data_IF_812027969598
#
_entry.id   IF_812027969598
#
_cell.length_a   1.000
_cell.length_b   1.000
_cell.length_c   1.000
_cell.angle_alpha   90.00
_cell.angle_beta   90.00
_cell.angle_gamma   90.00
#
_symmetry.space_group_name_H-M   'P 1'
#
loop_
_entity.id
_entity.type
_entity.pdbx_description
1 polymer ?
#
# COMPACT_ATOMS: atom_id res chain seq x y z
N UNK A 1 14.17 3.99 7.53
CA UNK A 1 14.00 2.92 7.44
C UNK A 1 15.51 2.25 6.50
N UNK A 2 16.26 3.44 6.42
CA UNK A 2 17.12 3.31 5.83
C UNK A 2 18.07 2.43 6.36
N UNK A 3 18.45 2.54 7.49
CA UNK A 3 19.48 2.30 8.47
C UNK A 3 19.55 1.10 8.58
N UNK A 4 18.21 0.30 8.75
CA UNK A 4 17.79 -0.99 9.17
C UNK A 4 17.99 -1.88 7.75
N UNK A 5 17.92 -1.65 6.49
CA UNK A 5 17.82 -2.27 4.93
C UNK A 5 19.77 -2.31 4.68
N UNK A 6 20.12 -1.53 5.41
CA UNK A 6 22.00 -1.16 4.93
C UNK A 6 22.40 -2.37 6.10
N UNK A 7 21.92 -2.92 7.42
CA UNK A 7 22.96 -3.59 8.23
C UNK A 7 22.83 -4.62 7.71
N UNK A 8 23.93 -5.42 8.10
CA UNK A 8 24.23 -6.87 7.56
C UNK A 8 23.84 -7.92 8.45
N UNK A 9 23.38 -7.48 9.94
CA UNK A 9 22.37 -8.27 10.55
C UNK A 9 21.50 -7.09 10.98
N UNK A 10 19.92 -7.40 11.39
CA UNK A 10 19.07 -6.85 12.18
C UNK A 10 19.05 -7.37 13.52
N UNK A 11 19.61 -6.36 14.61
CA UNK A 11 19.29 -6.40 15.75
C UNK A 11 18.05 -7.19 16.45
N UNK A 12 17.89 -7.47 17.57
CA UNK A 12 16.45 -7.57 18.10
C UNK A 12 15.97 -6.40 18.54
N UNK A 13 16.36 -5.69 19.18
CA UNK A 13 15.51 -3.94 19.15
C UNK A 13 15.26 -3.79 17.85
N UNK A 14 16.24 -3.74 16.66
CA UNK A 14 15.48 -3.48 15.57
C UNK A 14 14.26 -4.34 14.96
N UNK A 15 14.20 -4.95 14.78
CA UNK A 15 13.23 -6.12 14.79
C UNK A 15 11.92 -5.77 15.53
N UNK A 16 12.22 -5.73 17.00
CA UNK A 16 11.18 -5.15 17.74
C UNK A 16 10.63 -3.80 17.13
N UNK A 17 11.31 -2.99 17.15
CA UNK A 17 10.86 -1.35 16.76
C UNK A 17 10.73 -1.89 15.37
N UNK A 18 10.24 -2.46 14.65
CA UNK A 18 9.89 -2.49 13.00
C UNK A 18 8.51 -3.07 13.27
N UNK A 19 8.32 -4.03 14.33
CA UNK A 19 7.07 -5.22 14.73
C UNK A 19 5.98 -3.86 15.55
N UNK A 20 6.55 -3.25 16.01
CA UNK A 20 5.75 -2.20 16.71
C UNK A 20 5.18 -1.12 15.49
N UNK A 21 6.23 -0.59 14.64
CA UNK A 21 5.93 0.36 13.45
C UNK A 21 4.45 -0.32 13.06
N UNK A 22 4.71 -1.40 12.48
CA UNK A 22 3.60 -2.40 11.87
C UNK A 22 2.48 -2.34 12.33
N UNK A 23 2.16 -3.02 13.70
CA UNK A 23 1.34 -2.60 14.84
C UNK A 23 0.21 -1.26 14.25
N UNK A 24 1.05 -0.29 14.74
CA UNK A 24 0.79 1.10 15.04
C UNK A 24 -0.25 1.24 13.84
N UNK A 25 0.94 0.88 12.45
CA UNK A 25 0.01 1.37 11.46
C UNK A 25 -1.24 0.41 10.55
N UNK A 26 -1.47 -1.14 11.33
CA UNK A 26 -2.57 -1.36 11.56
C UNK A 26 -3.60 -1.26 12.03
N UNK A 27 -3.11 -0.44 13.25
CA UNK A 27 -4.26 -0.27 14.43
C UNK A 27 -4.88 1.23 14.00
N UNK A 28 -3.53 1.82 13.14
CA UNK A 28 -4.07 3.70 12.94
C UNK A 28 -4.89 3.15 11.67
N UNK A 29 -5.18 1.80 10.41
CA UNK A 29 -5.49 1.67 9.26
C UNK A 29 -6.68 1.37 9.83
N UNK A 30 -6.94 0.79 10.80
CA UNK A 30 -8.29 0.10 11.02
C UNK A 30 -9.21 0.80 11.79
N UNK A 31 -8.72 1.98 12.52
CA UNK A 31 -9.54 3.16 12.82
C UNK A 31 -9.92 3.90 11.78
N UNK A 32 -9.10 3.98 10.88
CA UNK A 32 -9.96 4.95 9.58
C UNK A 32 -10.48 4.39 8.99
N UNK A 33 -10.58 2.49 9.01
CA UNK A 33 -11.30 2.16 8.18
C UNK A 33 -12.87 2.06 8.88
N UNK A 34 -12.87 2.42 9.77
CA UNK A 34 -14.31 2.20 10.81
C UNK A 34 -14.91 3.22 10.55
N UNK A 35 -14.23 4.04 9.71
CA UNK A 35 -15.38 5.92 9.28
C UNK A 35 -16.26 5.50 8.35
N UNK A 36 -17.35 5.81 8.63
CA UNK A 36 -18.55 5.43 7.43
C UNK A 36 -18.03 6.79 6.31
N UNK A 37 -17.75 6.47 5.12
CA UNK A 37 -17.77 7.93 4.34
C UNK A 37 -18.99 8.18 4.36
N UNK A 38 -19.16 9.93 4.12
CA UNK A 38 -20.28 10.62 3.62
C UNK A 38 -20.83 10.35 2.29
N UNK A 39 -20.19 9.53 1.62
CA UNK A 39 -20.16 9.57 0.30
C UNK A 39 -19.25 8.96 -0.51
N UNK A 40 -19.76 7.99 -1.33
CA UNK A 40 -19.38 6.78 -2.40
C UNK A 40 -18.78 6.60 -3.38
N UNK A 41 -17.82 8.05 -3.58
CA UNK A 41 -17.84 8.27 -4.15
C UNK A 41 -16.43 7.56 -5.44
N UNK A 42 -16.39 7.09 -6.48
CA UNK A 42 -14.73 6.84 -7.09
C UNK A 42 -13.73 6.86 -6.63
N UNK A 43 -13.72 8.57 -6.79
CA UNK A 43 -12.38 9.33 -6.28
C UNK A 43 -12.09 9.12 -4.44
N UNK A 44 -12.99 8.94 -3.72
CA UNK A 44 -12.88 8.70 -2.45
C UNK A 44 -12.55 7.15 -2.13
N UNK A 45 -13.61 6.12 -2.76
CA UNK A 45 -12.81 4.88 -2.93
C UNK A 45 -11.30 4.65 -3.62
N UNK A 46 -10.80 5.18 -4.43
CA UNK A 46 -9.15 5.44 -4.46
C UNK A 46 -8.35 5.59 -3.44
N UNK A 47 -8.88 6.85 -2.95
CA UNK A 47 -7.88 7.15 -1.69
C UNK A 47 -8.21 6.52 -0.59
N UNK A 48 -9.36 5.88 -0.06
CA UNK A 48 -9.29 4.85 0.82
C UNK A 48 -8.17 3.19 0.09
N UNK A 49 -8.72 3.09 -0.39
CA UNK A 49 -8.39 1.93 -0.92
C UNK A 49 -6.38 1.65 -0.92
N UNK A 50 -6.03 2.64 -1.76
CA UNK A 50 -4.75 3.38 -2.06
C UNK A 50 -4.07 3.13 -0.56
N UNK A 51 -4.73 4.37 0.64
CA UNK A 51 -4.33 4.13 1.77
C UNK A 51 -4.34 2.86 2.33
N UNK A 52 -5.00 1.47 2.43
CA UNK A 52 -5.09 0.53 2.57
C UNK A 52 -3.78 -0.72 2.44
N UNK A 53 -4.19 -0.25 0.64
CA UNK A 53 -2.80 -1.35 -0.13
C UNK A 53 -1.67 -0.67 0.28
N UNK A 54 -1.09 0.13 1.20
CA UNK A 54 0.16 0.76 1.06
C UNK A 54 0.37 0.23 2.65
N UNK A 55 -0.60 0.44 3.47
CA UNK A 55 -0.31 -0.08 4.90
C UNK A 55 -0.09 -1.75 4.71
N UNK A 56 -1.38 -2.35 3.90
CA UNK A 56 -0.92 -3.87 3.61
C UNK A 56 0.19 -4.29 3.06
N UNK A 57 0.73 -3.50 2.03
CA UNK A 57 1.81 -4.10 1.22
C UNK A 57 3.08 -3.38 2.30
N UNK A 58 3.30 -2.46 3.13
CA UNK A 58 4.17 -2.32 4.37
C UNK A 58 3.78 -3.49 5.02
N UNK A 59 2.87 -4.31 6.05
CA UNK A 59 3.04 -5.47 6.68
C UNK A 59 3.55 -6.37 6.44
N UNK A 60 2.98 -6.57 4.84
CA UNK A 60 3.56 -8.27 4.16
C UNK A 60 4.94 -7.89 3.69
N UNK A 61 5.65 -7.08 3.42
CA UNK A 61 6.94 -6.73 3.58
C UNK A 61 7.63 -7.04 4.78
N UNK A 62 6.99 -6.51 5.55
CA UNK A 62 7.69 -6.63 7.24
C UNK A 62 7.54 -8.20 7.68
N UNK A 63 6.54 -8.73 7.15
CA UNK A 63 6.26 -10.36 7.37
C UNK A 63 7.61 -11.64 6.72
N UNK A 64 7.63 -10.71 5.38
CA UNK A 64 8.51 -11.59 4.15
C UNK A 64 9.98 -11.10 5.40
N UNK A 65 10.51 -10.22 6.04
CA UNK A 65 11.59 -9.70 6.61
C UNK A 65 11.73 -10.72 7.70
N UNK A 66 10.63 -10.59 8.60
CA UNK A 66 10.91 -11.05 10.17
C UNK A 66 10.54 -12.34 10.13
N UNK A 67 10.24 -13.07 9.28
CA UNK A 67 9.54 -14.14 9.15
C UNK A 67 8.46 -14.68 10.21
N UNK A 68 9.01 -15.95 10.76
CA UNK A 68 7.98 -16.78 11.96
C UNK A 68 7.96 -15.27 13.06
N UNK A 69 8.68 -14.86 13.53
CA UNK A 69 9.01 -13.75 14.77
C UNK A 69 7.90 -12.97 14.83
N UNK A 70 6.84 -12.40 13.44
CA UNK A 70 6.38 -11.15 13.54
C UNK A 70 4.55 -11.91 14.13
N UNK A 71 4.88 -13.42 14.36
CA UNK A 71 3.63 -14.05 14.62
C UNK A 71 2.18 -13.57 13.93
N UNK A 72 2.33 -13.58 12.69
CA UNK A 72 1.79 -12.57 11.35
C UNK A 72 0.74 -13.88 11.29
N UNK A 73 0.15 -14.22 11.82
CA UNK A 73 -1.01 -15.27 11.84
C UNK A 73 -1.97 -15.07 11.96
N UNK A 74 -1.59 -14.42 13.70
CA UNK A 74 -2.46 -13.81 14.52
C UNK A 74 -2.70 -12.57 14.14
N UNK A 75 -2.38 -11.48 14.11
CA UNK A 75 -2.56 -10.09 13.81
C UNK A 75 -3.01 -10.74 12.34
N UNK A 76 -2.57 -11.00 11.34
CA UNK A 76 -3.51 -10.91 9.81
C UNK A 76 -5.12 -11.68 10.15
N UNK A 77 -4.86 -12.40 10.73
CA UNK A 77 -6.49 -13.14 10.88
C UNK A 77 -7.53 -12.11 11.42
N UNK A 78 -7.11 -11.30 12.29
CA UNK A 78 -8.41 -10.37 12.79
C UNK A 78 -8.38 -9.04 11.87
N UNK A 79 -7.07 -8.69 11.42
CA UNK A 79 -7.11 -7.41 10.95
C UNK A 79 -7.79 -7.33 9.24
N UNK A 80 -7.80 -8.65 8.80
CA UNK A 80 -7.92 -9.18 7.17
C UNK A 80 -9.59 -8.88 7.38
N UNK A 81 -10.31 -9.30 7.93
CA UNK A 81 -11.66 -9.28 8.34
C UNK A 81 -12.08 -7.90 8.93
N UNK A 82 -11.44 -7.34 9.35
CA UNK A 82 -12.33 -5.57 9.36
C UNK A 82 -12.15 -4.83 8.02
N UNK A 83 -11.98 -4.94 7.02
CA UNK A 83 -11.65 -4.25 6.22
C UNK A 83 -12.46 -5.12 4.96
N UNK A 84 -13.58 -4.11 3.97
CA UNK A 84 -13.75 -4.40 2.69
C UNK A 84 -13.03 -3.83 1.74
N UNK A 85 -12.94 -5.14 1.40
CA UNK A 85 -11.97 -5.12 -0.30
C UNK A 85 -12.74 -5.48 -1.49
N UNK A 86 -13.50 -5.43 -1.56
CA UNK A 86 -14.56 -6.16 -2.89
C UNK A 86 -15.49 -5.38 -3.28
N UNK A 87 -14.95 -4.42 -3.93
CA UNK A 87 -15.53 -3.08 -4.74
C UNK A 87 -15.25 -3.60 -5.97
N UNK A 88 -16.41 -3.59 -6.62
CA UNK A 88 -16.76 -3.65 -8.25
C UNK A 88 -17.24 -2.39 -8.68
N UNK A 89 -16.78 -1.67 -9.63
CA UNK A 89 -17.37 -0.13 -10.20
C UNK A 89 -17.71 -0.82 -11.86
N UNK A 90 -18.38 -0.93 -12.01
CA UNK A 90 -19.05 -1.11 -13.46
C UNK A 90 -18.17 0.23 -14.76
N UNK A 91 -17.81 -0.33 -15.39
CA UNK A 91 -17.00 0.77 -16.45
C UNK A 91 -17.37 1.56 -17.08
N UNK A 92 -18.61 1.93 -16.77
CA UNK A 92 -19.57 2.65 -18.12
C UNK A 92 -19.32 4.03 -16.94
N UNK A 93 -18.82 5.18 -18.07
CA UNK A 93 -18.52 5.86 -17.83
C UNK A 93 -18.48 7.09 -18.43
N UNK A 94 -19.40 8.39 -18.56
CA UNK A 94 -18.89 8.91 -19.63
C UNK A 94 -17.89 9.96 -19.90
N UNK A 95 -16.61 10.06 -18.82
CA UNK A 95 -15.36 10.82 -18.01
C UNK A 95 -14.48 9.92 -18.72
N UNK A 96 -13.81 9.90 -19.40
CA UNK A 96 -12.04 9.53 -19.54
C UNK A 96 -11.87 9.55 -18.16
N UNK A 97 -11.68 10.55 -17.31
CA UNK A 97 -11.07 10.36 -15.52
C UNK A 97 -11.81 9.56 -15.07
N UNK A 98 -13.07 9.44 -14.86
CA UNK A 98 -14.18 8.23 -14.46
C UNK A 98 -14.06 7.17 -14.21
N UNK A 99 -13.80 6.74 -15.53
CA UNK A 99 -13.29 5.62 -16.27
C UNK A 99 -11.94 4.99 -15.91
N UNK A 100 -11.28 5.63 -15.70
CA UNK A 100 -9.85 5.70 -15.42
C UNK A 100 -9.74 5.33 -13.57
N UNK A 101 -10.52 6.42 -13.04
CA UNK A 101 -10.30 5.97 -11.26
C UNK A 101 -11.29 4.30 -10.86
N UNK A 102 -12.15 4.44 -11.81
CA UNK A 102 -12.88 3.21 -11.82
C UNK A 102 -12.14 1.87 -11.94
N UNK A 103 -11.22 1.72 -13.39
CA UNK A 103 -10.99 0.73 -12.99
C UNK A 103 -9.67 0.62 -12.30
N UNK A 104 -9.17 1.82 -11.83
CA UNK A 104 -8.21 1.72 -10.82
C UNK A 104 -8.79 1.02 -8.97
N UNK A 105 -9.94 1.43 -9.08
CA UNK A 105 -10.54 0.67 -7.83
C UNK A 105 -11.21 -0.54 -8.13
N UNK A 106 -11.20 -1.21 -9.10
CA UNK A 106 -11.42 -2.74 -8.87
C UNK A 106 -9.90 -3.25 -9.61
N UNK A 107 -8.48 -2.56 -9.84
CA UNK A 107 -7.31 -3.11 -9.22
C UNK A 107 -6.97 -3.06 -7.86
N UNK A 108 -7.72 -1.95 -7.44
CA UNK A 108 -6.75 -2.05 -5.96
C UNK A 108 -7.74 -3.19 -5.21
N UNK A 109 -8.87 -3.07 -5.28
CA UNK A 109 -9.58 -3.86 -4.91
C UNK A 109 -9.38 -5.57 -5.07
N UNK A 110 -8.97 -5.97 -5.94
CA UNK A 110 -8.42 -7.38 -6.27
C UNK A 110 -6.82 -7.50 -5.78
N UNK A 111 -6.46 -6.67 -5.92
CA UNK A 111 -4.75 -6.68 -5.13
C UNK A 111 -5.30 -6.83 -3.58
N UNK A 112 -5.94 -5.96 -3.11
CA UNK A 112 -6.80 -5.71 -1.84
C UNK A 112 -7.10 -7.50 -1.20
N UNK A 113 -7.60 -8.25 -2.42
CA UNK A 113 -8.36 -9.37 -1.86
C UNK A 113 -7.02 -10.36 -1.55
N UNK A 114 -5.85 -9.97 -2.56
CA UNK A 114 -4.90 -11.06 -2.73
C UNK A 114 -4.44 -11.04 -1.09
N UNK A 115 -3.96 -9.50 -1.07
CA UNK A 115 -3.44 -9.13 0.47
C UNK A 115 -4.28 -9.71 1.88
N UNK A 116 -5.28 -9.88 1.93
CA UNK A 116 -6.23 -10.49 2.61
C UNK A 116 -5.77 -12.12 2.79
N UNK A 117 -5.33 -12.71 2.08
CA UNK A 117 -4.48 -14.23 1.86
C UNK A 117 -3.73 -13.77 2.33
N UNK A 118 -2.65 -12.94 2.91
CA UNK A 118 -1.05 -12.87 3.54
C UNK A 118 -0.45 -13.04 2.49
N UNK A 119 -1.00 -13.24 1.49
CA UNK A 119 -0.02 -13.02 0.36
C UNK A 119 0.34 -11.57 -0.49
N UNK A 120 1.71 -11.84 -1.34
CA UNK A 120 2.16 -10.55 -2.00
C UNK A 120 0.91 -10.91 -3.45
N UNK A 121 0.55 -9.96 -4.14
CA UNK A 121 0.47 -9.69 -5.46
C UNK A 121 1.65 -9.88 -6.42
N UNK A 122 1.26 -9.99 -7.68
CA UNK A 122 2.46 -10.15 -8.90
C UNK A 122 3.73 -8.33 -8.23
N UNK A 123 4.60 -8.57 -8.45
CA UNK A 123 5.59 -7.65 -8.33
C UNK A 123 5.27 -6.42 -9.44
N UNK A 124 5.04 -6.86 -10.59
CA UNK A 124 4.61 -5.57 -11.83
C UNK A 124 3.63 -4.70 -11.18
N UNK A 125 2.56 -5.39 -11.01
CA UNK A 125 0.89 -5.35 -10.35
C UNK A 125 1.40 -3.93 -9.03
N UNK A 126 1.98 -4.42 -8.18
CA UNK A 126 2.10 -4.04 -7.28
C UNK A 126 3.36 -2.35 -7.51
N UNK A 127 4.12 -2.26 -8.11
CA UNK A 127 4.90 -1.18 -9.04
C UNK A 127 4.21 -0.33 -9.77
N UNK A 128 3.05 -0.86 -10.13
CA UNK A 128 1.89 -0.37 -11.45
C UNK A 128 1.42 0.09 -10.49
N UNK A 129 0.79 0.06 -9.55
CA UNK A 129 -0.56 -0.04 -8.71
C UNK A 129 0.13 1.27 -7.65
N UNK A 130 1.13 1.15 -7.07
CA UNK A 130 2.17 2.61 -6.41
C UNK A 130 2.44 3.52 -7.05
N UNK A 131 3.17 3.50 -8.25
CA UNK A 131 2.84 4.13 -9.68
C UNK A 131 1.34 4.99 -9.72
N UNK A 132 0.73 4.33 -9.99
CA UNK A 132 -0.60 4.96 -10.16
C UNK A 132 -1.34 5.57 -8.83
N UNK A 133 -1.02 5.28 -7.92
CA UNK A 133 -1.35 6.08 -6.87
C UNK A 133 -0.73 7.13 -6.40
N UNK A 134 0.52 7.12 -6.32
CA UNK A 134 1.55 8.62 -6.22
C UNK A 134 1.44 9.61 -7.44
N UNK A 135 0.74 9.05 -8.71
CA UNK A 135 0.67 9.95 -10.05
C UNK A 135 -0.37 10.46 -10.09
N UNK A 136 -1.45 9.78 -8.91
CA UNK A 136 -3.08 10.01 -9.44
C UNK A 136 -3.15 11.41 -8.58
N UNK A 137 -2.29 12.25 -8.78
CA UNK A 137 -2.28 13.52 -8.27
C UNK A 137 -4.08 14.82 -7.83
N UNK A 138 -3.22 14.74 -6.31
CA UNK A 138 -3.87 15.98 -5.87
C UNK A 138 -4.61 17.20 -6.76
N UNK A 139 -4.93 16.93 -7.75
CA UNK A 139 -5.84 17.71 -9.13
C UNK A 139 -7.22 17.59 -8.75
N UNK A 140 -7.94 16.82 -7.32
CA UNK A 140 -9.05 17.29 -6.91
C UNK A 140 -9.29 18.24 -5.80
N UNK A 141 -7.88 18.20 -5.34
CA UNK A 141 -8.17 19.59 -4.00
C UNK A 141 -8.14 20.99 -4.70
N UNK A 142 -7.66 21.17 -6.17
CA UNK A 142 -7.89 22.58 -6.78
C UNK A 142 -9.38 23.07 -6.95
N UNK A 143 -10.51 21.88 -7.55
CA UNK A 143 -11.15 22.01 -7.96
C UNK A 143 -12.92 21.76 -7.05
N UNK A 144 -11.92 21.02 -5.94
CA UNK A 144 -12.75 20.97 -4.76
C UNK A 144 -13.06 22.12 -3.94
N UNK A 145 -12.84 23.39 -4.17
CA UNK A 145 -12.79 24.33 -3.60
C UNK A 145 -14.44 25.06 -3.00
N UNK A 146 -15.35 24.82 -2.67
CA UNK A 146 -16.18 25.65 -2.47
C UNK A 146 -17.40 24.52 -1.62
N UNK A 147 -18.00 23.23 -2.42
CA UNK A 147 -18.79 22.79 -1.29
C UNK A 147 -18.28 21.66 -0.86
N UNK A 148 -17.05 21.15 0.14
CA UNK A 148 -16.74 19.78 0.51
C UNK A 148 -16.70 19.95 2.05
N UNK A 149 -17.67 19.92 2.88
CA UNK A 149 -17.18 20.04 4.54
C UNK A 149 -16.04 19.48 5.26
N UNK A 150 -15.67 19.49 6.11
CA UNK A 150 -14.40 19.33 6.46
C UNK A 150 -14.47 17.68 7.04
N UNK A 151 -14.08 16.90 6.13
CA UNK A 151 -14.31 15.48 6.22
C UNK A 151 -12.70 15.49 6.36
N UNK A 152 -12.70 14.45 7.67
CA UNK A 152 -11.24 14.84 8.55
C UNK A 152 -10.06 13.75 7.45
N UNK A 153 -9.89 13.34 6.35
CA UNK A 153 -9.20 12.90 5.19
C UNK A 153 -7.96 13.78 4.67
N UNK A 154 -7.18 14.30 5.91
CA UNK A 154 -6.27 15.27 5.45
C UNK A 154 -5.46 13.43 5.53
N UNK A 155 -4.52 13.47 4.22
CA UNK A 155 -3.82 12.65 4.30
C UNK A 155 -2.74 12.93 5.34
N UNK A 156 -2.72 12.08 6.51
CA UNK A 156 -1.76 13.12 7.03
C UNK A 156 -0.41 13.32 6.75
N UNK A 157 0.58 13.87 7.42
CA UNK A 157 2.11 14.40 7.06
C UNK A 157 2.74 13.02 6.64
N UNK A 158 2.38 11.99 7.36
CA UNK A 158 3.03 10.72 7.71
C UNK A 158 2.18 10.13 6.29
N UNK A 159 1.53 9.79 5.43
CA UNK A 159 1.47 9.03 4.53
C UNK A 159 1.90 9.93 2.97
N UNK A 160 2.71 11.43 3.25
CA UNK A 160 3.64 12.24 2.47
C UNK A 160 5.23 11.59 2.41
N UNK A 161 5.23 11.49 3.85
CA UNK A 161 6.63 10.64 4.26
C UNK A 161 6.67 9.24 3.47
N UNK A 162 5.70 8.17 3.74
CA UNK A 162 5.28 7.11 3.39
C UNK A 162 5.72 7.16 1.82
N UNK A 163 5.07 7.76 0.95
CA UNK A 163 4.65 7.96 -0.42
C UNK A 163 6.30 8.68 -0.61
N UNK A 164 6.87 9.29 -0.02
CA UNK A 164 8.48 9.29 -0.49
C UNK A 164 9.42 8.96 -0.17
N UNK A 165 9.28 7.68 1.09
CA UNK A 165 10.39 6.45 1.08
C UNK A 165 9.90 5.30 0.23
N UNK A 166 8.73 5.54 0.01
CA UNK A 166 8.22 4.58 -1.32
C UNK A 166 9.16 4.59 -3.01
N UNK A 167 9.25 5.44 -3.10
CA UNK A 167 10.02 5.73 -4.23
C UNK A 167 11.84 5.20 -4.35
N UNK A 168 11.76 5.48 -3.19
CA UNK A 168 13.09 4.83 -2.60
C UNK A 168 13.33 3.53 -2.45
N UNK A 169 12.56 2.78 -1.85
CA UNK A 169 12.41 0.75 -1.67
C UNK A 169 12.24 0.29 -3.61
N UNK A 170 11.16 0.64 -3.81
CA UNK A 170 11.48 0.26 -5.70
C UNK A 170 12.46 0.60 -6.37
N UNK A 171 13.60 1.31 -5.89
CA UNK A 171 14.77 1.28 -6.47
C UNK A 171 15.72 -0.07 -6.40
N UNK A 172 15.69 -0.65 -5.28
CA UNK A 172 15.95 -1.68 -4.68
C UNK A 172 16.04 -3.22 -5.60
N UNK A 173 15.03 -3.09 -6.02
CA UNK A 173 14.54 -4.50 -6.73
C UNK A 173 15.06 -4.84 -8.31
N UNK A 174 16.03 -4.26 -8.72
CA UNK A 174 16.51 -4.36 -10.17
C UNK A 174 17.72 -5.20 -10.08
N UNK A 175 17.54 -6.41 -10.08
CA UNK A 175 18.86 -7.42 -10.15
C UNK A 175 19.87 -6.42 -11.24
N UNK A 176 21.27 -6.54 -10.07
CA UNK A 176 21.96 -6.68 -11.26
C UNK A 176 22.40 -7.75 -11.32
N UNK A 177 22.30 -8.39 -12.22
CA UNK A 177 21.97 -10.12 -12.89
C UNK A 177 22.25 -10.00 -14.19
N UNK A 178 23.75 -9.61 -14.58
CA UNK A 178 24.08 -9.68 -16.13
C UNK A 178 26.04 -9.59 -15.58
N UNK A 179 26.33 -10.67 -15.99
CA UNK A 179 28.01 -10.89 -16.33
C UNK A 179 28.82 -11.37 -15.02
N UNK A 180 28.58 -12.76 -14.66
CA UNK A 180 29.94 -13.79 -14.38
C UNK A 180 29.65 -15.19 -14.66
N UNK A 181 29.01 -15.71 -15.74
CA UNK A 181 29.54 -16.91 -16.89
C UNK A 181 30.04 -16.94 -17.94
N UNK A 182 31.68 -16.97 -18.12
CA UNK A 182 32.71 -16.97 -18.75
C UNK A 182 33.60 -16.74 -17.99
N UNK A 183 34.24 -17.99 -17.15
CA UNK A 183 35.38 -18.74 -18.28
C UNK A 183 35.37 -19.80 -17.49
N UNK A 184 34.92 -21.43 -18.10
CA UNK A 184 35.51 -22.72 -17.28
C UNK A 184 34.95 -23.90 -18.49
N UNK A 185 35.80 -23.69 -19.68
CA UNK A 185 36.46 -24.62 -20.21
C UNK A 185 37.49 -24.14 -21.54
N UNK A 186 38.59 -24.70 -21.24
CA UNK A 186 39.92 -24.55 -22.03
C UNK A 186 41.12 -24.54 -21.09
#
# INVERSE_FOLDING_TARGET
>A
MRILSSKASLTVQDAEAVLTEAELLVDNASHQLRRPPSNWTAAYLVMKLSSLFMVLDCVVCTTEVLGDKMNAGRLWGEFAQKFRADYFLPGTGRKLRQRALKRLVNRLSYALSIYKEARRPALQEIIELKGAIITLPYKASQDCRTHCGSSGWRMTRNSRELAMTWDTILTFKRPANEKLKTDLTA
#
